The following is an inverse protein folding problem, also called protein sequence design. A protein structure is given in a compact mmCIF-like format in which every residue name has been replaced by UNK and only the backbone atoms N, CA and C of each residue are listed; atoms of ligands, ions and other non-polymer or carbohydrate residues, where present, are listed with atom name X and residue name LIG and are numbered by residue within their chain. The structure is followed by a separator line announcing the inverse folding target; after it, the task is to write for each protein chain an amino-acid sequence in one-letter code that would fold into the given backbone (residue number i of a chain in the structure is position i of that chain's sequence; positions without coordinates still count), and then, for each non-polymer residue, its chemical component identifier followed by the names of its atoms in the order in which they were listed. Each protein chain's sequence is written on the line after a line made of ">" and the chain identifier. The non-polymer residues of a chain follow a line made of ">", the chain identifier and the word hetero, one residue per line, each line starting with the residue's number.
data_IF_378667399133
#
_entry.id   IF_378667399133
#
_cell.length_a   1.000
_cell.length_b   1.000
_cell.length_c   1.000
_cell.angle_alpha   90.00
_cell.angle_beta   90.00
_cell.angle_gamma   90.00
#
_symmetry.space_group_name_H-M   'P 1'
#
loop_
_entity.id
_entity.type
_entity.pdbx_description
1 polymer ?
#
# COMPACT_ATOMS: atom_id res chain seq x y z
N UNK A 1 43.96 -12.76 0.54
CA UNK A 1 42.91 -11.89 1.69
C UNK A 1 41.93 -11.78 0.82
N UNK A 2 41.05 -12.34 1.43
CA UNK A 2 39.38 -11.49 1.77
C UNK A 2 38.87 -10.25 0.89
N UNK A 3 37.96 -10.89 0.09
CA UNK A 3 37.18 -9.92 -0.52
C UNK A 3 35.74 -9.46 0.40
N UNK A 4 36.21 -7.67 0.23
CA UNK A 4 35.10 -7.30 1.34
C UNK A 4 33.99 -6.59 -0.12
N UNK A 5 33.14 -7.18 0.25
CA UNK A 5 31.53 -6.96 -0.89
C UNK A 5 30.25 -7.32 -0.34
N UNK A 6 30.14 -6.85 0.96
CA UNK A 6 28.43 -7.86 1.19
C UNK A 6 27.45 -6.58 1.84
N UNK A 7 28.11 -5.60 2.09
CA UNK A 7 27.65 -4.32 2.96
C UNK A 7 26.78 -3.30 2.48
N UNK A 8 26.52 -3.17 0.99
CA UNK A 8 25.85 -2.16 0.54
C UNK A 8 24.59 -2.04 -0.39
N UNK A 9 24.08 -3.46 -0.55
CA UNK A 9 22.78 -4.01 -0.82
C UNK A 9 21.92 -3.86 -0.36
N UNK A 10 21.69 -3.99 1.39
CA UNK A 10 20.16 -4.11 2.05
C UNK A 10 19.82 -2.74 2.23
N UNK A 11 20.65 -1.31 2.51
CA UNK A 11 19.96 -0.45 2.48
C UNK A 11 19.15 0.03 1.86
N UNK A 12 19.66 -0.16 0.34
CA UNK A 12 20.05 0.65 -0.92
C UNK A 12 18.53 -0.27 -1.37
N UNK A 13 18.21 -1.04 -0.86
CA UNK A 13 17.05 -1.84 -1.37
C UNK A 13 15.53 -1.42 -0.59
N UNK A 14 16.30 -0.96 0.60
CA UNK A 14 15.00 -0.68 1.68
C UNK A 14 14.48 0.80 1.14
N UNK A 15 15.24 1.77 0.50
CA UNK A 15 15.14 3.33 -0.04
C UNK A 15 14.21 3.04 -1.15
N UNK A 16 14.51 1.89 -1.20
CA UNK A 16 13.99 2.05 -3.11
C UNK A 16 12.01 1.72 -2.64
N UNK A 17 11.92 0.37 -1.35
CA UNK A 17 10.64 0.24 -1.45
C UNK A 17 9.92 1.14 -0.62
N UNK A 18 10.31 2.48 -0.13
CA UNK A 18 9.66 3.29 0.46
C UNK A 18 9.53 4.30 -0.60
N UNK A 19 10.11 4.53 -1.91
CA UNK A 19 9.66 5.12 -2.51
C UNK A 19 8.56 4.39 -3.34
N UNK A 20 8.95 3.14 -3.76
CA UNK A 20 7.97 2.30 -4.46
C UNK A 20 6.11 2.84 -3.97
N UNK A 21 5.60 2.33 -2.47
CA UNK A 21 4.83 2.81 -1.71
C UNK A 21 4.25 4.58 -2.25
N UNK A 22 5.34 5.36 -2.49
CA UNK A 22 4.70 6.89 -2.79
C UNK A 22 4.02 7.00 -4.26
N UNK A 23 4.00 5.79 -5.15
CA UNK A 23 3.87 5.65 -6.44
C UNK A 23 2.19 5.66 -6.85
N UNK A 24 1.42 4.85 -5.79
CA UNK A 24 0.63 4.12 -6.40
C UNK A 24 -0.27 5.44 -5.63
N UNK A 25 -0.69 6.30 -6.56
CA UNK A 25 -2.27 7.45 -6.56
C UNK A 25 -3.41 6.37 -6.95
N UNK A 26 -4.47 6.70 -5.79
CA UNK A 26 -5.86 6.07 -6.23
C UNK A 26 -6.81 7.40 -5.77
N UNK A 27 -8.27 7.92 -6.16
CA UNK A 27 -9.16 8.51 -5.99
C UNK A 27 -10.21 7.74 -5.18
N UNK A 28 -10.34 8.26 -4.56
CA UNK A 28 -11.34 7.50 -3.49
C UNK A 28 -12.86 8.59 -3.41
N UNK A 29 -13.96 7.82 -4.18
CA UNK A 29 -14.97 8.82 -4.12
C UNK A 29 -16.26 7.76 -2.74
N UNK A 30 -16.58 9.16 -2.36
CA UNK A 30 -17.96 8.71 -0.79
C UNK A 30 -18.31 9.10 -0.18
N UNK A 31 -19.76 8.36 -0.18
CA UNK A 31 -20.83 9.24 0.22
C UNK A 31 -21.29 9.25 1.86
N UNK A 32 -21.54 10.14 2.62
CA UNK A 32 -22.39 10.02 3.20
C UNK A 32 -23.43 9.50 4.02
N UNK A 33 -23.13 8.50 4.82
CA UNK A 33 -24.29 6.73 4.98
C UNK A 33 -24.44 7.20 6.65
N UNK A 34 -25.49 6.97 7.55
CA UNK A 34 -25.67 7.06 8.63
C UNK A 34 -24.85 6.29 9.72
N UNK A 35 -24.01 5.73 9.35
CA UNK A 35 -22.74 4.62 9.69
C UNK A 35 -22.12 4.94 9.83
N UNK A 36 -21.01 6.11 8.92
CA UNK A 36 -20.00 6.37 8.64
C UNK A 36 -20.00 6.80 7.48
N UNK A 37 -18.41 6.78 6.71
CA UNK A 37 -18.30 7.15 4.88
C UNK A 37 -18.34 5.63 4.12
N UNK A 38 -18.94 5.31 3.18
CA UNK A 38 -19.31 4.79 2.46
C UNK A 38 -18.28 4.86 0.94
N UNK A 39 -17.76 4.27 0.98
CA UNK A 39 -16.84 4.05 -0.69
C UNK A 39 -17.87 3.66 -1.86
N UNK A 40 -18.16 4.71 -3.03
CA UNK A 40 -18.75 4.67 -4.04
C UNK A 40 -17.93 3.92 -4.79
N UNK A 41 -16.67 4.58 -5.11
CA UNK A 41 -15.72 4.41 -6.32
C UNK A 41 -14.89 4.33 -5.97
N UNK A 42 -13.40 3.50 -6.03
CA UNK A 42 -11.80 3.64 -6.06
C UNK A 42 -11.53 3.65 -7.29
N UNK A 43 -10.10 4.21 -7.59
CA UNK A 43 -10.02 4.44 -9.00
C UNK A 43 -8.04 4.31 -8.93
N UNK A 44 -7.39 3.63 -9.89
CA UNK A 44 -6.01 3.90 -9.75
C UNK A 44 -5.99 5.08 -11.02
N UNK A 45 -5.24 6.07 -10.07
CA UNK A 45 -4.67 6.97 -10.96
C UNK A 45 -3.18 7.07 -11.44
N UNK A 46 -2.35 6.69 -10.50
CA UNK A 46 -1.53 5.87 -10.99
C UNK A 46 -0.88 4.78 -10.21
N UNK A 47 -0.44 4.05 -11.14
CA UNK A 47 -0.23 2.41 -10.67
C UNK A 47 1.74 2.91 -10.27
N UNK A 48 1.83 1.85 -9.87
CA UNK A 48 3.32 1.14 -9.59
C UNK A 48 4.03 0.42 -10.60
N UNK A 49 2.99 -0.14 -11.31
CA UNK A 49 3.43 -0.62 -12.27
C UNK A 49 3.56 -2.48 -12.27
N UNK A 50 3.09 -2.67 -10.95
CA UNK A 50 2.96 -4.17 -10.51
C UNK A 50 1.42 -4.45 -9.83
N UNK A 51 0.98 -4.89 -10.86
CA UNK A 51 -0.59 -5.18 -10.93
C UNK A 51 -1.33 -5.54 -9.87
N UNK A 52 -0.52 -6.63 -8.76
CA UNK A 52 -0.98 -6.87 -7.73
C UNK A 52 -0.53 -5.87 -6.18
N UNK A 53 0.19 -5.27 -6.21
CA UNK A 53 0.63 -3.74 -5.38
C UNK A 53 -0.45 -2.77 -5.87
N UNK A 54 -0.94 -2.43 -7.10
CA UNK A 54 -1.65 -1.62 -7.62
C UNK A 54 -3.30 -2.05 -6.67
N UNK A 55 -3.51 -3.30 -6.63
CA UNK A 55 -4.89 -3.61 -6.36
C UNK A 55 -5.11 -2.90 -4.83
N UNK A 56 -3.79 -2.90 -4.19
CA UNK A 56 -4.10 -3.01 -2.73
C UNK A 56 -5.19 -1.82 -2.55
N UNK A 57 -4.51 -0.80 -2.70
CA UNK A 57 -5.23 0.86 -2.13
C UNK A 57 -6.63 0.45 -2.47
N UNK A 58 -7.42 0.02 -3.28
CA UNK A 58 -8.68 0.08 -3.65
C UNK A 58 -9.41 -0.88 -2.36
N UNK A 59 -8.87 -2.23 -2.60
CA UNK A 59 -9.07 -3.62 -1.74
C UNK A 59 -9.55 -2.86 -0.45
N UNK A 60 -8.23 -2.26 0.40
CA UNK A 60 -8.27 -1.67 1.53
C UNK A 60 -9.31 -0.67 1.73
N UNK A 61 -9.70 0.27 0.96
CA UNK A 61 -10.26 1.24 0.77
C UNK A 61 -11.96 0.56 1.01
N UNK A 62 -12.13 -0.21 0.63
CA UNK A 62 -12.99 -1.28 0.48
C UNK A 62 -14.06 -1.98 1.87
N UNK A 63 -12.46 -2.62 2.53
CA UNK A 63 -12.59 -3.10 3.88
C UNK A 63 -12.96 -1.92 4.87
N UNK A 64 -11.77 -0.75 5.16
CA UNK A 64 -11.82 0.46 5.90
C UNK A 64 -13.68 0.92 6.01
N UNK A 65 -14.46 0.95 4.61
CA UNK A 65 -15.04 1.59 4.43
C UNK A 65 -16.71 0.64 5.14
N UNK A 66 -16.31 -0.47 5.04
CA UNK A 66 -17.22 -2.02 5.55
C UNK A 66 -17.02 -1.62 6.91
N UNK A 67 -15.87 -1.44 7.69
CA UNK A 67 -15.82 -1.05 9.09
C UNK A 67 -16.15 0.26 9.27
N UNK A 68 -16.77 1.04 8.88
CA UNK A 68 -18.19 2.15 9.08
C UNK A 68 -17.03 2.98 9.30
N UNK A 69 -16.03 3.79 9.16
CA UNK A 69 -15.14 4.64 9.36
C UNK A 69 -15.68 5.91 9.21
N UNK A 70 -15.60 7.08 10.46
CA UNK A 70 -16.51 8.04 10.70
C UNK A 70 -16.53 9.39 9.84
N UNK A 71 -15.38 9.50 9.08
CA UNK A 71 -15.58 10.78 8.17
C UNK A 71 -14.20 10.06 7.12
N UNK A 72 -14.21 10.64 6.09
CA UNK A 72 -13.33 10.90 4.79
C UNK A 72 -12.09 10.32 5.24
N UNK A 73 -11.79 11.25 6.30
CA UNK A 73 -10.15 11.69 6.96
C UNK A 73 -9.80 10.33 7.57
N UNK A 74 -10.53 9.88 8.58
CA UNK A 74 -10.34 8.55 9.19
C UNK A 74 -10.50 7.11 7.92
N UNK A 75 -11.22 7.26 6.80
CA UNK A 75 -11.04 6.48 5.73
C UNK A 75 -9.18 6.66 5.32
N UNK A 76 -9.25 8.10 4.83
CA UNK A 76 -8.05 7.75 4.22
C UNK A 76 -6.28 7.92 5.30
N UNK A 77 -7.05 7.88 5.94
CA UNK A 77 -5.92 7.46 7.49
C UNK A 77 -5.94 5.99 7.27
N UNK A 78 -6.87 4.93 7.30
CA UNK A 78 -7.02 3.53 7.94
C UNK A 78 -6.65 2.90 5.99
N UNK A 79 -6.56 3.65 5.18
CA UNK A 79 -6.45 3.19 3.87
C UNK A 79 -4.60 3.25 4.01
N UNK A 80 -4.10 4.41 3.86
CA UNK A 80 -2.54 4.89 4.02
C UNK A 80 -2.31 3.90 4.71
N UNK A 81 -2.51 3.88 6.14
CA UNK A 81 -2.04 2.88 7.20
C UNK A 81 -2.08 1.30 6.83
N UNK A 82 -3.05 0.76 6.75
CA UNK A 82 -2.76 -0.86 5.73
C UNK A 82 -2.41 -1.22 4.77
N UNK A 83 -2.86 -0.36 3.80
CA UNK A 83 -1.93 -0.29 2.58
C UNK A 83 -0.42 -0.43 2.34
N UNK A 84 0.24 0.69 3.43
CA UNK A 84 1.52 0.63 3.64
C UNK A 84 1.73 -1.14 4.24
N UNK A 85 0.89 -1.40 5.26
CA UNK A 85 1.50 -2.77 6.22
C UNK A 85 1.06 -4.08 4.86
N UNK A 86 0.18 -3.52 4.39
CA UNK A 86 0.14 -5.09 3.40
C UNK A 86 0.82 -5.24 2.16
N UNK A 87 1.78 -3.76 1.44
CA UNK A 87 2.20 -3.85 0.01
C UNK A 87 3.45 -4.06 1.01
N UNK A 88 4.06 -4.00 2.20
CA UNK A 88 5.28 -3.96 2.71
C UNK A 88 5.17 -5.62 3.09
N UNK A 89 4.31 -6.67 3.17
CA UNK A 89 3.88 -7.91 3.55
C UNK A 89 4.25 -8.53 2.16
N UNK A 90 3.37 -7.94 1.03
CA UNK A 90 4.03 -8.59 0.01
C UNK A 90 5.45 -7.95 -0.28
N UNK A 91 6.26 -7.58 -0.24
CA UNK A 91 7.43 -7.46 -0.79
C UNK A 91 8.37 -7.88 0.05
N UNK A 92 7.76 -8.43 1.17
CA UNK A 92 8.57 -9.22 2.48
C UNK A 92 8.62 -10.79 1.59
N UNK A 93 7.07 -10.81 1.36
CA UNK A 93 7.59 -12.65 1.19
C UNK A 93 7.95 -12.47 -1.05
N UNK A 94 8.05 -11.67 -1.45
CA UNK A 94 8.62 -11.57 -2.18
C UNK A 94 10.60 -11.72 -1.91
N UNK A 95 10.87 -10.99 -1.74
CA UNK A 95 12.46 -11.12 -0.99
C UNK A 95 13.04 -12.44 -0.54
N UNK A 96 11.71 -13.42 0.45
CA UNK A 96 12.22 -14.69 0.71
C UNK A 96 11.98 -15.22 -0.42
N UNK A 97 10.91 -15.19 -1.41
CA UNK A 97 10.98 -16.33 -2.84
C UNK A 97 12.10 -15.70 -3.26
N UNK A 98 12.96 -15.05 -3.25
CA UNK A 98 13.97 -14.60 -4.36
C UNK A 98 15.50 -15.17 -3.64
N UNK A 99 15.34 -14.74 -2.44
CA UNK A 99 16.57 -15.29 -1.59
C UNK A 99 16.87 -16.85 -1.19
N UNK A 100 15.76 -17.93 -1.53
CA UNK A 100 15.93 -19.09 -1.16
C UNK A 100 16.45 -20.32 -2.40
#
# INVERSE_FOLDING_TARGET
>A
MIQTGTGLNAEQEIIVVARQLRMIKVDLKTDKAAGGVTLRQCRVLRGSGQGDLDIIPCDVAQRCAEEGMPSRRALKACVEDRSTDRINAVLAARRIARGG
#
